data_IF_872050372061
#
_entry.id   IF_872050372061
#
_cell.length_a   1.000
_cell.length_b   1.000
_cell.length_c   1.000
_cell.angle_alpha   90.00
_cell.angle_beta   90.00
_cell.angle_gamma   90.00
#
_symmetry.space_group_name_H-M   'P 1'
#
loop_
_entity.id
_entity.type
_entity.pdbx_description
1 polymer ?
#
# COMPACT_ATOMS: atom_id res chain seq x y z
N UNK A 1 0.84 18.57 26.32
CA UNK A 1 1.14 18.04 24.91
C UNK A 1 2.09 17.55 25.03
N UNK A 2 1.55 16.12 24.20
CA UNK A 2 2.91 15.49 24.21
C UNK A 2 3.39 15.96 22.50
N UNK A 3 4.93 16.24 22.83
CA UNK A 3 5.95 16.56 21.72
C UNK A 3 5.31 15.90 20.23
N UNK A 4 5.05 14.28 20.28
CA UNK A 4 4.64 13.55 19.14
C UNK A 4 3.42 13.55 18.42
N UNK A 5 2.69 15.04 18.60
CA UNK A 5 1.22 15.02 17.90
C UNK A 5 1.11 15.92 16.36
N UNK A 6 1.96 17.03 16.17
CA UNK A 6 2.19 17.95 14.84
C UNK A 6 2.15 16.98 14.16
N UNK A 7 2.68 16.22 13.48
CA UNK A 7 2.66 15.48 12.15
C UNK A 7 1.78 13.97 12.16
N UNK A 8 0.54 14.26 13.10
CA UNK A 8 -0.30 13.07 12.62
C UNK A 8 -1.99 13.56 12.58
N UNK A 9 -1.90 14.51 11.88
CA UNK A 9 -3.63 15.08 12.05
C UNK A 9 -3.89 14.38 10.78
N UNK A 10 -5.29 14.16 11.41
CA UNK A 10 -5.88 13.51 10.67
C UNK A 10 -7.22 14.82 9.80
N UNK A 11 -6.91 15.45 10.49
CA UNK A 11 -7.72 16.64 10.03
C UNK A 11 -7.00 17.76 9.21
N UNK A 12 -7.62 18.54 8.21
CA UNK A 12 -6.46 19.58 7.47
C UNK A 12 -6.64 21.00 7.33
N UNK A 13 -7.32 21.70 8.40
CA UNK A 13 -7.80 23.44 8.41
C UNK A 13 -6.60 23.82 7.66
N UNK A 14 -6.96 25.46 7.31
CA UNK A 14 -5.49 26.00 7.49
C UNK A 14 -4.27 26.11 8.33
N UNK A 15 -5.10 26.62 9.86
CA UNK A 15 -4.38 26.45 10.88
C UNK A 15 -3.60 25.07 11.03
N UNK A 16 -4.03 24.43 10.84
CA UNK A 16 -3.40 22.58 10.77
C UNK A 16 -1.95 22.88 9.79
N UNK A 17 -2.40 23.24 8.56
CA UNK A 17 -1.67 23.12 7.73
C UNK A 17 -0.68 24.37 7.99
N UNK A 18 -0.85 25.25 8.26
CA UNK A 18 0.16 26.54 9.07
C UNK A 18 1.07 26.63 9.77
N UNK A 19 0.55 25.54 10.95
CA UNK A 19 1.20 25.12 12.35
C UNK A 19 2.29 24.04 11.97
N UNK A 20 2.07 23.07 10.80
CA UNK A 20 2.75 21.77 10.43
C UNK A 20 3.83 22.75 9.69
N UNK A 21 3.82 24.15 8.32
CA UNK A 21 4.70 23.99 8.05
C UNK A 21 5.80 25.50 8.42
N UNK A 22 5.11 25.46 9.41
CA UNK A 22 6.33 26.37 10.87
C UNK A 22 6.92 25.40 11.22
N UNK A 23 6.40 24.69 11.85
CA UNK A 23 7.27 23.24 12.69
C UNK A 23 7.88 22.82 11.53
N UNK A 24 7.78 22.44 10.36
CA UNK A 24 9.01 21.47 9.67
C UNK A 24 9.68 22.15 9.46
N UNK A 25 9.73 23.91 8.76
CA UNK A 25 10.72 24.30 8.76
C UNK A 25 11.93 24.86 9.61
N UNK A 26 11.95 24.49 10.76
CA UNK A 26 12.53 24.11 11.95
C UNK A 26 13.49 23.40 12.31
N UNK A 27 13.02 21.88 11.26
CA UNK A 27 13.58 20.74 11.33
C UNK A 27 14.79 20.97 10.51
N UNK A 28 16.08 20.84 10.86
CA UNK A 28 17.47 21.13 10.06
C UNK A 28 17.59 19.68 9.37
N UNK A 29 17.12 18.80 9.54
CA UNK A 29 17.86 17.42 9.41
C UNK A 29 16.38 16.78 7.67
N UNK A 30 17.18 16.49 6.88
CA UNK A 30 16.88 16.01 6.04
C UNK A 30 15.81 14.79 6.07
N UNK A 31 16.30 13.81 6.56
CA UNK A 31 15.34 12.79 6.37
C UNK A 31 14.11 12.54 7.42
N UNK A 32 14.24 13.66 8.53
CA UNK A 32 13.34 13.91 9.24
C UNK A 32 12.02 14.82 9.18
N UNK A 33 13.08 15.57 8.05
CA UNK A 33 11.40 16.26 7.34
C UNK A 33 11.00 15.46 6.42
N UNK A 34 11.34 14.84 5.65
CA UNK A 34 10.69 13.51 4.81
C UNK A 34 9.90 12.48 5.68
N UNK A 35 10.74 12.38 6.66
CA UNK A 35 9.20 10.90 7.50
C UNK A 35 8.31 12.11 8.21
N UNK A 36 8.49 13.07 8.59
CA UNK A 36 7.41 13.85 9.07
C UNK A 36 6.37 14.26 7.72
N UNK A 37 6.72 14.60 6.66
CA UNK A 37 5.63 14.62 5.56
C UNK A 37 4.80 13.48 5.32
N UNK A 38 6.24 12.22 5.16
CA UNK A 38 5.39 10.68 4.56
C UNK A 38 4.33 10.27 6.12
N UNK A 39 4.90 10.25 7.24
CA UNK A 39 3.72 10.37 8.24
C UNK A 39 2.62 11.28 8.49
N UNK A 40 2.68 12.35 8.10
CA UNK A 40 1.45 13.08 7.93
C UNK A 40 0.20 12.70 6.67
N UNK A 41 1.30 12.82 5.57
CA UNK A 41 0.64 11.86 4.63
C UNK A 41 -0.46 10.93 4.86
N UNK A 42 0.22 9.79 5.67
CA UNK A 42 -0.66 8.82 5.78
C UNK A 42 -1.68 9.01 6.61
N UNK A 43 -1.82 9.46 7.92
CA UNK A 43 -2.62 10.24 8.69
C UNK A 43 -3.98 11.14 8.21
N UNK A 44 -3.35 11.67 7.18
CA UNK A 44 -4.48 12.66 6.17
C UNK A 44 -5.35 11.26 5.17
N UNK A 45 -4.67 10.53 4.74
CA UNK A 45 -5.27 9.49 3.51
C UNK A 45 -6.26 8.69 4.66
N UNK A 46 -5.52 8.49 5.96
CA UNK A 46 -6.21 7.43 6.52
C UNK A 46 -7.61 7.99 7.11
N UNK A 47 -8.26 9.07 7.23
CA UNK A 47 -9.27 9.59 7.06
C UNK A 47 -10.40 9.48 6.42
N UNK A 48 -9.72 8.63 5.00
CA UNK A 48 -10.96 8.19 4.03
C UNK A 48 -11.59 8.95 3.35
N UNK A 49 -11.15 10.65 3.45
CA UNK A 49 -12.03 11.56 3.00
C UNK A 49 -11.27 12.41 1.52
N UNK A 50 -11.82 12.27 0.30
CA UNK A 50 -11.27 12.72 -0.96
C UNK A 50 -10.13 13.65 -0.80
N UNK A 51 -10.58 14.94 0.01
CA UNK A 51 -10.02 16.30 0.21
C UNK A 51 -8.80 15.96 1.06
N UNK A 52 -8.64 14.71 2.45
CA UNK A 52 -7.25 14.82 2.82
C UNK A 52 -6.83 14.03 2.07
N UNK A 53 -7.19 12.83 1.41
CA UNK A 53 -6.54 12.17 0.21
C UNK A 53 -5.67 13.22 -0.47
N UNK A 54 -6.13 14.25 -0.97
CA UNK A 54 -5.81 15.21 -2.04
C UNK A 54 -4.44 15.76 -1.13
N UNK A 55 -4.62 16.04 0.10
CA UNK A 55 -3.78 16.64 0.59
C UNK A 55 -2.21 15.76 0.95
N UNK A 56 -2.90 14.60 0.91
CA UNK A 56 -1.84 13.93 1.54
C UNK A 56 -0.92 13.68 0.24
N UNK A 57 -1.45 13.56 -1.31
CA UNK A 57 -0.88 13.36 -2.25
C UNK A 57 -0.08 14.77 -2.44
N UNK A 58 -0.17 15.87 -2.25
CA UNK A 58 0.72 17.28 -1.96
C UNK A 58 1.73 17.54 -0.91
N UNK A 59 1.68 16.49 0.26
CA UNK A 59 2.84 16.34 1.09
C UNK A 59 3.80 15.45 0.24
N UNK A 60 3.59 14.37 -0.03
CA UNK A 60 4.24 13.36 -0.79
C UNK A 60 4.64 13.79 -1.86
N UNK A 61 4.41 15.04 -2.54
CA UNK A 61 4.62 15.31 -4.10
C UNK A 61 5.90 16.49 -3.26
N UNK A 62 5.67 17.07 -2.29
CA UNK A 62 6.69 17.77 -1.82
C UNK A 62 8.34 16.90 -1.24
N UNK A 63 7.89 16.00 -0.86
CA UNK A 63 8.48 15.00 -0.16
C UNK A 63 10.05 14.78 -1.36
N UNK A 64 8.72 14.01 -2.63
CA UNK A 64 9.89 13.61 -3.82
C UNK A 64 10.83 14.82 -4.68
N UNK A 65 9.68 16.01 -4.49
CA UNK A 65 10.48 17.04 -4.90
C UNK A 65 11.29 18.00 -4.12
N UNK A 66 11.31 18.25 -3.43
CA UNK A 66 11.71 19.49 -2.27
C UNK A 66 12.56 18.59 -1.31
N UNK A 67 12.56 17.14 -0.80
CA UNK A 67 13.33 16.93 0.27
C UNK A 67 13.43 15.29 0.09
N UNK A 68 13.65 15.05 -1.35
CA UNK A 68 14.30 13.87 -1.88
C UNK A 68 15.06 12.90 -0.88
N UNK A 69 14.23 12.51 0.00
CA UNK A 69 15.61 11.73 0.76
C UNK A 69 15.32 10.04 0.65
N UNK A 70 16.60 9.47 -0.04
CA UNK A 70 16.72 8.12 -0.32
C UNK A 70 15.98 6.61 0.08
N UNK A 71 16.11 6.82 1.89
CA UNK A 71 15.19 6.19 2.95
C UNK A 71 13.42 6.35 2.45
N UNK A 72 13.10 7.00 2.28
CA UNK A 72 12.08 7.64 2.36
C UNK A 72 10.95 7.37 1.00
N UNK A 73 12.07 7.53 -0.37
CA UNK A 73 11.27 7.77 -1.79
C UNK A 73 10.12 6.13 -2.04
N UNK A 74 11.10 5.45 -1.72
CA UNK A 74 9.92 4.13 -2.09
C UNK A 74 8.92 4.29 -1.14
N UNK A 75 8.88 4.39 -0.04
CA UNK A 75 7.80 4.20 0.72
C UNK A 75 6.76 5.42 0.33
N UNK A 76 7.28 6.35 0.22
CA UNK A 76 6.22 8.13 -0.53
C UNK A 76 6.06 7.55 -1.76
N UNK A 77 6.46 7.20 -2.70
CA UNK A 77 5.96 6.77 -3.93
C UNK A 77 4.79 5.89 -3.95
N UNK A 78 5.07 4.98 -2.54
CA UNK A 78 3.88 3.82 -2.30
C UNK A 78 2.62 4.64 -2.21
N UNK A 79 2.82 4.98 -0.67
CA UNK A 79 1.92 5.81 -0.35
C UNK A 79 0.83 6.83 -1.29
N UNK A 80 2.04 7.25 -1.98
CA UNK A 80 1.23 8.31 -3.55
C UNK A 80 0.38 7.35 -4.48
N UNK A 81 1.26 6.35 -4.72
CA UNK A 81 -0.27 5.03 -5.27
C UNK A 81 -1.34 4.81 -4.86
N UNK A 82 -0.85 5.07 -3.71
CA UNK A 82 -2.32 4.23 -2.65
C UNK A 82 -3.47 5.39 -2.54
N UNK A 83 -2.91 6.49 -2.65
CA UNK A 83 -3.84 7.80 -2.33
C UNK A 83 -4.59 7.96 -3.96
N UNK A 84 -3.30 7.99 -5.00
CA UNK A 84 -3.98 8.31 -6.37
C UNK A 84 -5.06 7.18 -6.70
N UNK A 85 -4.87 6.08 -6.40
CA UNK A 85 -5.76 4.99 -6.31
C UNK A 85 -7.19 5.00 -5.71
N UNK A 86 -6.96 5.30 -3.98
CA UNK A 86 -8.10 5.93 -3.54
C UNK A 86 -9.13 6.56 -4.24
N UNK A 87 -8.89 8.16 -4.87
CA UNK A 87 -9.33 8.68 -5.68
C UNK A 87 -9.56 8.16 -7.32
N UNK A 88 -9.14 7.31 -7.89
CA UNK A 88 -9.58 6.60 -8.79
C UNK A 88 -8.70 7.38 -10.23
N UNK A 89 -7.23 7.99 -9.71
CA UNK A 89 -6.35 8.34 -10.93
C UNK A 89 -5.41 7.04 -11.18
N UNK A 90 -5.79 6.12 -11.80
CA UNK A 90 -5.31 4.51 -11.87
C UNK A 90 -4.12 5.04 -12.88
N UNK A 91 -4.29 6.27 -13.87
CA UNK A 91 -2.82 6.12 -14.72
C UNK A 91 -1.76 6.66 -13.97
N UNK A 92 -1.87 7.61 -12.94
CA UNK A 92 -1.02 7.84 -12.16
C UNK A 92 -0.54 6.94 -10.74
N UNK A 93 -1.58 6.11 -10.25
CA UNK A 93 -1.31 5.20 -9.18
C UNK A 93 -0.42 4.10 -10.18
N UNK A 94 -0.86 3.97 -10.95
CA UNK A 94 0.07 3.12 -11.87
C UNK A 94 2.06 2.98 -11.89
N UNK A 95 1.98 4.36 -12.43
CA UNK A 95 3.13 5.16 -12.61
C UNK A 95 4.07 5.80 -10.88
N UNK A 96 3.37 5.53 -9.81
CA UNK A 96 3.76 6.09 -8.84
C UNK A 96 4.20 4.38 -7.96
N UNK A 97 3.20 3.07 -8.06
CA UNK A 97 3.58 1.81 -8.16
C UNK A 97 5.07 1.47 -8.81
N UNK A 98 5.04 2.25 -9.92
CA UNK A 98 6.23 1.66 -10.81
C UNK A 98 7.62 2.55 -10.17
N UNK A 99 6.87 3.54 -9.83
CA UNK A 99 8.68 4.44 -9.27
C UNK A 99 9.14 4.12 -8.13
N UNK A 100 7.90 3.80 -7.15
CA UNK A 100 8.39 2.73 -5.95
C UNK A 100 9.25 1.73 -5.95
N UNK A 101 8.92 0.76 -6.95
CA UNK A 101 9.59 -0.31 -7.28
C UNK A 101 10.91 0.27 -7.72
N UNK A 102 11.08 0.75 -8.57
CA UNK A 102 12.45 1.40 -8.97
C UNK A 102 13.35 2.43 -8.06
N UNK A 103 12.52 3.04 -6.93
CA UNK A 103 12.90 3.50 -6.07
C UNK A 103 13.80 2.37 -5.01
N UNK A 104 13.42 1.16 -4.78
CA UNK A 104 13.53 0.56 -4.26
C UNK A 104 14.87 -0.77 -4.87
N UNK A 105 15.13 -0.64 -5.77
CA UNK A 105 15.96 -0.92 -7.01
C UNK A 105 17.24 -0.27 -6.80
N UNK A 106 17.44 0.65 -6.57
CA UNK A 106 17.97 1.82 -6.68
C UNK A 106 18.69 1.95 -5.26
N UNK A 107 18.04 1.52 -4.42
CA UNK A 107 17.68 1.83 -2.75
C UNK A 107 17.70 0.44 -1.71
N UNK A 108 18.07 -0.66 -1.44
CA UNK A 108 17.30 -1.94 -1.96
C UNK A 108 17.15 -2.43 -0.24
N UNK A 109 17.98 -1.53 0.51
CA UNK A 109 18.13 -1.62 1.96
C UNK A 109 16.94 -1.24 2.82
N UNK A 110 15.77 -0.51 1.56
CA UNK A 110 14.63 -0.21 2.14
C UNK A 110 13.62 -1.01 1.76
N UNK A 111 12.83 -1.83 2.91
CA UNK A 111 11.72 -2.34 2.35
C UNK A 111 10.33 -2.10 2.44
N UNK A 112 9.73 -1.70 0.97
CA UNK A 112 8.49 -1.76 0.98
C UNK A 112 7.58 -2.87 0.26
N UNK A 113 5.97 -2.96 0.59
CA UNK A 113 5.35 -4.04 -0.12
C UNK A 113 4.62 -3.22 -1.12
N UNK A 114 5.35 -2.49 -2.13
CA UNK A 114 4.90 -1.80 -3.00
C UNK A 114 4.36 -2.94 -4.52
N UNK A 115 4.92 -4.22 -4.40
CA UNK A 115 4.73 -5.27 -5.78
C UNK A 115 3.09 -5.77 -5.10
N UNK A 116 3.56 -6.31 -3.36
CA UNK A 116 1.72 -6.57 -3.03
C UNK A 116 0.94 -5.21 -3.52
N UNK A 117 1.37 -4.66 -3.07
CA UNK A 117 0.16 -3.35 -2.99
C UNK A 117 -0.32 -3.09 -4.63
N UNK A 118 0.60 -3.27 -5.17
CA UNK A 118 0.36 -2.85 -7.18
C UNK A 118 -0.13 -3.85 -7.62
N UNK A 119 0.12 -5.40 -6.93
CA UNK A 119 -0.50 -6.62 -7.50
C UNK A 119 -1.86 -6.35 -6.87
N UNK A 120 -2.46 -6.27 -5.48
CA UNK A 120 -3.77 -6.09 -5.23
C UNK A 120 -4.89 -4.91 -6.26
N UNK A 121 -4.02 -3.99 -5.91
CA UNK A 121 -4.65 -2.76 -6.95
C UNK A 121 -5.20 -3.48 -8.34
N UNK A 122 -3.82 -3.81 -9.44
CA UNK A 122 -4.35 -4.65 -10.56
C UNK A 122 -5.29 -5.39 -10.11
N UNK A 123 -5.37 -6.42 -9.55
CA UNK A 123 -7.02 -7.88 -9.52
C UNK A 123 -7.79 -7.29 -8.73
N UNK A 124 -8.13 -5.90 -7.70
CA UNK A 124 -9.07 -4.98 -7.28
C UNK A 124 -9.81 -4.44 -8.69
N UNK A 125 -8.63 -3.79 -9.52
CA UNK A 125 -9.77 -2.67 -10.60
C UNK A 125 -9.75 -3.77 -12.00
N UNK A 126 -9.19 -4.97 -12.36
CA UNK A 126 -9.34 -6.09 -13.06
C UNK A 126 -8.04 -5.68 -14.47
N UNK A 127 -6.75 -4.91 -14.16
CA UNK A 127 -6.30 -4.21 -15.36
C UNK A 127 -5.05 -5.80 -15.47
N UNK A 128 -5.57 -5.90 -16.59
CA UNK A 128 -5.04 -7.59 -16.28
C UNK A 128 -3.85 -7.41 -17.43
N UNK A 129 -3.80 -6.57 -18.38
CA UNK A 129 -2.80 -5.86 -18.70
C UNK A 129 -0.96 -5.80 -18.18
N UNK A 130 -1.63 -5.46 -17.01
CA UNK A 130 -0.04 -4.90 -16.01
C UNK A 130 -0.26 -6.79 -15.68
N UNK A 131 -0.87 -7.61 -15.37
CA UNK A 131 -0.41 -9.14 -14.78
C UNK A 131 1.04 -9.59 -15.19
N UNK A 132 1.49 -9.41 -16.29
CA UNK A 132 2.98 -10.24 -16.54
C UNK A 132 4.00 -9.55 -15.68
N UNK A 133 3.89 -8.04 -15.82
CA UNK A 133 4.57 -6.90 -15.02
C UNK A 133 4.42 -7.28 -13.26
N UNK A 134 3.54 -7.32 -12.92
CA UNK A 134 3.36 -7.67 -11.50
C UNK A 134 3.86 -9.24 -10.96
N UNK A 135 4.08 -10.02 -11.74
CA UNK A 135 4.56 -11.37 -11.81
C UNK A 135 6.13 -11.00 -11.79
N UNK A 136 6.26 -10.31 -12.53
CA UNK A 136 7.86 -10.12 -12.54
C UNK A 136 8.49 -9.20 -11.45
N UNK A 137 7.88 -8.32 -10.86
CA UNK A 137 7.93 -7.44 -9.65
C UNK A 137 7.98 -8.29 -8.59
N UNK A 138 6.58 -9.36 -8.14
CA UNK A 138 6.75 -10.20 -7.01
C UNK A 138 8.33 -11.29 -7.12
N UNK A 139 8.55 -11.87 -8.07
CA UNK A 139 9.29 -12.91 -8.41
C UNK A 139 10.97 -11.74 -7.83
N UNK A 140 10.47 -10.32 -8.49
CA UNK A 140 12.40 -9.62 -8.22
C UNK A 140 12.37 -9.61 -6.87
N UNK A 141 11.19 -9.40 -5.99
CA UNK A 141 11.13 -8.76 -4.40
C UNK A 141 10.87 -9.82 -3.45
N UNK A 142 10.96 -10.93 -4.02
CA UNK A 142 10.70 -12.48 -3.12
C UNK A 142 10.83 -12.47 -2.04
N UNK A 143 11.76 -11.74 -0.90
CA UNK A 143 11.65 -11.27 0.59
C UNK A 143 10.13 -10.98 0.47
N UNK A 144 9.13 -10.73 0.05
CA UNK A 144 7.52 -10.28 0.68
C UNK A 144 6.99 -11.50 1.74
N UNK A 145 7.17 -12.48 1.75
CA UNK A 145 6.69 -13.18 1.82
C UNK A 145 6.91 -13.65 3.86
N UNK A 146 7.53 -13.02 4.23
CA UNK A 146 7.82 -13.25 5.79
C UNK A 146 6.48 -13.25 6.73
N UNK A 147 5.87 -12.80 6.74
CA UNK A 147 4.58 -13.01 7.40
C UNK A 147 3.07 -13.46 6.74
N UNK A 148 1.92 -13.73 7.42
CA UNK A 148 0.75 -14.03 7.42
C UNK A 148 0.13 -13.49 6.29
N UNK A 149 0.16 -12.01 6.72
CA UNK A 149 -0.42 -10.95 5.63
C UNK A 149 -0.19 -11.16 4.46
N UNK A 150 1.10 -10.97 4.33
CA UNK A 150 2.10 -11.21 3.16
C UNK A 150 1.95 -12.34 2.44
N UNK A 151 2.10 -13.01 2.95
CA UNK A 151 1.73 -15.21 2.31
C UNK A 151 0.37 -14.80 1.75
N UNK A 152 -0.78 -14.41 2.09
CA UNK A 152 -1.96 -14.14 2.51
C UNK A 152 -1.77 -13.44 0.50
N UNK A 153 -1.64 -12.12 1.02
CA UNK A 153 -1.47 -11.08 -0.75
C UNK A 153 -0.96 -11.53 -1.36
N UNK A 154 0.61 -12.35 -1.68
CA UNK A 154 1.00 -12.48 -2.67
C UNK A 154 0.70 -13.66 -3.38
N UNK A 155 -0.03 -14.87 -2.38
CA UNK A 155 -1.10 -15.64 -2.88
C UNK A 155 -1.89 -15.90 -3.62
N UNK A 156 -2.91 -14.76 -3.27
CA UNK A 156 -4.22 -13.55 -3.56
C UNK A 156 -3.69 -13.81 -5.20
N UNK A 157 -3.02 -12.58 -4.87
CA UNK A 157 -2.39 -12.22 -6.63
C UNK A 157 -1.84 -13.16 -7.37
N UNK A 158 -1.14 -14.13 -7.08
CA UNK A 158 -0.94 -15.07 -7.72
C UNK A 158 -1.95 -16.56 -8.61
N UNK A 159 -2.82 -16.58 -7.43
CA UNK A 159 -4.20 -17.33 -7.55
C UNK A 159 -5.12 -16.90 -8.60
N UNK A 160 -5.17 -15.28 -8.59
CA UNK A 160 -6.35 -14.27 -9.96
C UNK A 160 -5.46 -14.81 -10.94
N UNK A 161 -4.02 -14.33 -10.92
CA UNK A 161 -3.58 -14.53 -12.19
C UNK A 161 -3.23 -15.36 -12.70
N UNK A 162 -3.35 -16.51 -12.30
CA UNK A 162 -3.39 -17.93 -13.14
C UNK A 162 -4.26 -18.46 -13.72
N UNK A 163 -5.48 -18.33 -12.95
CA UNK A 163 -6.99 -18.49 -13.04
C UNK A 163 -7.29 -17.24 -14.24
N UNK A 164 -6.66 -16.43 -14.40
CA UNK A 164 -7.06 -15.67 -15.62
C UNK A 164 -6.46 -16.11 -16.81
N UNK A 165 -5.19 -16.82 -16.71
CA UNK A 165 -4.55 -17.73 -17.88
C UNK A 165 -5.18 -18.66 -17.89
N UNK A 166 -5.82 -19.33 -17.35
CA UNK A 166 -6.10 -20.97 -17.47
C UNK A 166 -5.35 -21.95 -16.70
N UNK A 167 -4.49 -21.35 -15.97
CA UNK A 167 -3.93 -22.71 -15.12
C UNK A 167 -5.08 -22.71 -13.76
N UNK A 168 -5.32 -23.20 -14.00
CA UNK A 168 -6.30 -23.85 -13.16
C UNK A 168 -5.75 -24.61 -11.78
N UNK A 169 -4.64 -25.48 -11.96
CA UNK A 169 -4.12 -26.07 -11.26
C UNK A 169 -3.05 -25.62 -9.84
N UNK A 170 -2.58 -24.49 -10.52
CA UNK A 170 -1.77 -23.60 -9.88
C UNK A 170 -3.01 -22.15 -8.96
N UNK A 171 -3.89 -21.76 -9.90
CA UNK A 171 -4.61 -20.90 -9.18
C UNK A 171 -5.36 -21.74 -7.75
N UNK A 172 -5.49 -23.19 -7.69
CA UNK A 172 -5.96 -23.79 -6.72
C UNK A 172 -5.34 -23.71 -5.68
N UNK A 173 -3.74 -24.07 -6.27
CA UNK A 173 -2.43 -24.48 -5.34
C UNK A 173 -2.41 -22.87 -4.42
N UNK A 174 -2.13 -21.56 -5.08
CA UNK A 174 -2.16 -20.67 -4.41
C UNK A 174 -3.42 -20.04 -3.59
N UNK A 175 -4.45 -20.57 -3.90
CA UNK A 175 -5.91 -19.86 -3.35
C UNK A 175 -5.85 -20.56 -1.82
N UNK A 176 -5.42 -22.20 -2.08
CA UNK A 176 -5.63 -22.73 -0.70
C UNK A 176 -4.11 -22.18 0.18
N UNK A 177 -3.35 -21.79 -0.71
CA UNK A 177 -1.77 -21.26 0.62
C UNK A 177 -2.60 -19.92 1.05
N UNK A 178 -3.03 -19.01 0.00
CA UNK A 178 -3.91 -17.77 0.80
C UNK A 178 -5.30 -18.16 1.60
N UNK A 179 -5.71 -18.77 1.78
CA UNK A 179 -6.77 -19.02 2.63
C UNK A 179 -5.99 -19.71 4.00
N UNK A 180 -4.79 -20.76 4.09
CA UNK A 180 -3.99 -21.46 5.12
C UNK A 180 -3.56 -19.93 5.55
N UNK A 181 -3.06 -19.13 5.02
CA UNK A 181 -2.22 -17.94 5.79
C UNK A 181 -3.10 -16.95 6.62
N UNK A 182 -4.54 -16.80 5.62
CA UNK A 182 -5.44 -16.14 6.24
C UNK A 182 -6.00 -16.66 7.72
N UNK A 183 -6.10 -17.95 8.05
CA UNK A 183 -6.57 -18.71 8.97
C UNK A 183 -5.55 -18.56 10.34
N UNK A 184 -4.47 -18.29 9.77
CA UNK A 184 -3.45 -18.29 10.30
C UNK A 184 -2.92 -16.93 10.95
N UNK A 185 -3.31 -15.87 10.15
CA UNK A 185 -3.29 -14.81 11.02
C UNK A 185 -4.59 -13.92 12.06
N UNK A 186 -5.62 -14.63 11.74
CA UNK A 186 -6.84 -14.60 12.11
C UNK A 186 -6.84 -15.02 13.77
N UNK A 187 -6.39 -16.49 13.63
CA UNK A 187 -6.82 -17.03 14.90
C UNK A 187 -5.15 -16.59 15.98
N UNK A 188 -4.36 -15.49 15.22
CA UNK A 188 -3.23 -14.51 16.20
C UNK A 188 -3.85 -13.81 16.87
N UNK A 189 -4.74 -13.31 16.63
CA UNK A 189 -4.88 -11.92 17.00
C UNK A 189 -6.47 -11.71 17.68
N UNK A 190 -6.17 -11.14 18.89
CA UNK A 190 -7.69 -10.93 19.63
C UNK A 190 -8.53 -9.58 18.89
N UNK A 191 -9.21 -9.95 17.76
CA UNK A 191 -9.66 -9.41 16.84
C UNK A 191 -10.96 -9.25 17.18
N UNK A 192 -11.83 -7.97 17.65
CA UNK A 192 -13.19 -7.35 17.75
C UNK A 192 -13.43 -7.27 16.47
N UNK A 193 -14.93 -7.82 16.15
CA UNK A 193 -15.46 -7.87 14.40
C UNK A 193 -15.67 -6.90 13.78
N UNK A 194 -14.88 -5.21 14.10
CA UNK A 194 -15.23 -3.87 13.67
C UNK A 194 -14.12 -3.82 12.61
N UNK A 195 -12.53 -4.07 13.17
CA UNK A 195 -11.19 -4.41 12.05
C UNK A 195 -11.34 -4.99 11.03
N UNK A 196 -12.52 -6.22 11.03
CA UNK A 196 -12.92 -6.93 9.90
C UNK A 196 -13.60 -5.76 9.10
N UNK A 197 -14.75 -4.99 9.25
CA UNK A 197 -15.59 -4.35 8.84
C UNK A 197 -14.87 -3.11 7.78
N UNK A 198 -13.28 -2.54 8.09
CA UNK A 198 -12.83 -1.81 7.12
C UNK A 198 -11.77 -2.15 5.78
N UNK A 199 -11.27 -3.60 6.30
CA UNK A 199 -10.12 -4.27 5.17
C UNK A 199 -11.18 -5.14 4.49
N UNK A 200 -12.73 -5.63 5.16
CA UNK A 200 -13.16 -6.57 4.26
C UNK A 200 -14.23 -6.09 3.90
N UNK A 201 -14.61 -4.83 3.49
CA UNK A 201 -15.80 -3.66 2.83
C UNK A 201 -15.14 -3.84 1.54
N UNK A 202 -13.55 -3.66 1.71
CA UNK A 202 -13.23 -3.55 0.02
C UNK A 202 -12.62 -4.94 -0.48
N UNK A 203 -12.26 -5.62 0.22
CA UNK A 203 -12.16 -7.11 -0.52
C UNK A 203 -12.72 -8.40 -0.28
N UNK A 204 -14.22 -8.04 0.10
CA UNK A 204 -15.01 -9.24 0.34
C UNK A 204 -15.33 -9.72 -1.40
N UNK A 205 -15.05 -9.53 -2.13
CA UNK A 205 -14.66 -10.05 -3.36
C UNK A 205 -13.62 -10.64 -3.97
N UNK A 206 -12.58 -10.49 -3.47
CA UNK A 206 -11.31 -10.79 -3.71
C UNK A 206 -11.35 -12.78 -2.98
N UNK A 207 -11.85 -12.17 -1.28
CA UNK A 207 -11.79 -13.52 -0.41
C UNK A 207 -12.78 -14.35 -0.70
N UNK A 208 -13.69 -13.83 -1.42
CA UNK A 208 -14.82 -15.12 -2.02
C UNK A 208 -13.91 -15.42 -2.97
N UNK A 209 -13.68 -14.98 -4.15
CA UNK A 209 -13.04 -15.57 -5.21
C UNK A 209 -12.14 -16.52 -4.99
N UNK A 210 -10.73 -16.16 -3.75
CA UNK A 210 -10.34 -17.07 -3.27
C UNK A 210 -10.68 -18.71 -2.89
N UNK A 211 -11.63 -18.79 -2.62
CA UNK A 211 -12.32 -19.34 -1.38
C UNK A 211 -13.09 -20.41 -2.58
N UNK A 212 -13.89 -19.89 -3.74
CA UNK A 212 -14.00 -20.12 -4.45
C UNK A 212 -13.03 -21.12 -5.55
N UNK A 213 -11.60 -20.79 -5.65
CA UNK A 213 -10.90 -21.23 -6.20
C UNK A 213 -10.14 -22.09 -5.70
N UNK A 214 -9.94 -21.98 -4.14
CA UNK A 214 -9.63 -22.86 -3.74
C UNK A 214 -10.74 -24.47 -3.41
N UNK A 215 -11.99 -24.45 -4.05
CA UNK A 215 -12.93 -25.40 -3.62
C UNK A 215 -13.12 -25.83 -1.88
N UNK A 216 -13.67 -23.96 -1.11
CA UNK A 216 -13.84 -23.70 -0.32
C UNK A 216 -15.12 -23.07 0.28
#
# INVERSE_FOLDING_TARGET
MNAKEWFRKTTWSQEDREEFFVRLAKVDNLFHKAQYLRIQALHLRDSHLPLMVSYAIELLNLLIEECPEPSQLAMAYLQKAECLSDLGFFPEAIQAYRESLEAKRKYPSFKTDAALSFGIFAITYGLTDLYDEILGALNEFSDLANNQERIYRYNTIKAIIADFKGDAGSAQEFAREAINASQKFFSGLHYDKETFSLVAKSNDGLYRKIKELANL
#
